data_IF_349312294735
#
_entry.id   IF_349312294735
#
_cell.length_a   1.000
_cell.length_b   1.000
_cell.length_c   1.000
_cell.angle_alpha   90.00
_cell.angle_beta   90.00
_cell.angle_gamma   90.00
#
_symmetry.space_group_name_H-M   'P 1'
#
loop_
_entity.id
_entity.type
_entity.pdbx_description
1 polymer ?
#
# COMPACT_ATOMS: atom_id res chain seq x y z
N UNK A 1 -19.01 17.10 8.09
CA UNK A 1 -18.14 15.86 7.43
C UNK A 1 -17.26 15.57 8.18
N UNK A 2 -16.82 14.45 8.83
CA UNK A 2 -16.19 13.85 9.85
C UNK A 2 -15.63 12.36 8.66
N UNK A 3 -14.14 12.90 7.99
CA UNK A 3 -13.42 11.68 8.10
C UNK A 3 -13.34 10.78 8.80
N UNK A 4 -13.75 9.30 8.84
CA UNK A 4 -12.94 8.32 9.36
C UNK A 4 -12.23 7.88 9.00
N UNK A 5 -10.65 7.70 9.39
CA UNK A 5 -9.74 7.25 8.74
C UNK A 5 -9.73 5.53 9.66
N UNK A 6 -9.73 4.77 8.21
CA UNK A 6 -9.69 3.44 8.76
C UNK A 6 -8.19 3.44 10.13
N UNK A 7 -8.49 2.49 11.28
CA UNK A 7 -7.82 2.08 12.07
C UNK A 7 -6.38 1.70 11.00
N UNK A 8 -5.54 2.30 11.55
CA UNK A 8 -4.66 1.59 10.98
C UNK A 8 -3.60 0.45 12.40
N UNK A 9 -3.31 -0.19 11.87
CA UNK A 9 -2.56 -1.33 12.90
C UNK A 9 -1.69 -0.74 14.13
N UNK A 10 -1.57 -0.49 15.00
CA UNK A 10 -0.88 0.22 15.75
C UNK A 10 0.72 0.20 15.26
N UNK A 11 1.63 0.80 14.67
CA UNK A 11 2.86 0.51 14.21
C UNK A 11 3.39 1.67 15.06
N UNK A 12 5.07 1.65 15.63
CA UNK A 12 6.01 2.27 16.18
C UNK A 12 6.40 2.08 14.61
N UNK A 13 6.48 3.26 14.05
CA UNK A 13 7.15 3.62 12.73
C UNK A 13 8.60 4.34 13.02
N UNK A 14 9.14 4.11 11.95
CA UNK A 14 10.93 4.92 12.09
C UNK A 14 10.60 5.89 11.03
N UNK A 15 10.97 6.87 10.77
CA UNK A 15 10.95 7.89 9.83
C UNK A 15 11.77 7.07 8.78
N UNK A 16 10.99 7.14 7.58
CA UNK A 16 11.32 6.31 5.76
C UNK A 16 10.89 5.33 6.25
N UNK A 17 9.46 4.30 7.08
CA UNK A 17 9.03 3.08 6.77
C UNK A 17 7.54 3.47 6.14
N UNK A 18 8.27 3.14 4.89
CA UNK A 18 6.78 2.97 4.19
C UNK A 18 5.79 2.16 3.87
N UNK A 19 4.67 2.02 4.42
CA UNK A 19 3.35 1.37 4.11
C UNK A 19 2.89 1.20 3.03
N UNK A 20 2.38 0.14 2.19
CA UNK A 20 1.73 -0.09 0.85
C UNK A 20 0.70 -0.49 1.05
N UNK A 21 -0.16 -0.30 0.50
CA UNK A 21 -1.80 -0.51 0.66
C UNK A 21 -2.16 -0.67 -0.90
N UNK A 22 -2.62 -2.06 -1.02
CA UNK A 22 -2.53 -2.38 -3.16
C UNK A 22 -3.85 -3.48 -3.26
N UNK A 23 -4.42 -3.29 -4.20
CA UNK A 23 -5.48 -3.57 -4.51
C UNK A 23 -5.36 -4.72 -5.03
N UNK A 24 -5.31 -6.33 -4.33
CA UNK A 24 -4.47 -7.53 -5.68
C UNK A 24 -5.79 -7.92 -6.22
N UNK A 25 -5.66 -9.24 -7.23
CA UNK A 25 -7.07 -9.57 -7.58
C UNK A 25 -7.79 -10.26 -6.77
N UNK A 26 -9.34 -10.26 -7.25
CA UNK A 26 -10.61 -11.05 -6.84
C UNK A 26 -10.70 -10.00 -5.69
N UNK A 27 -10.75 -8.58 -5.72
CA UNK A 27 -11.41 -7.66 -4.55
C UNK A 27 -10.71 -7.48 -2.96
N UNK A 28 -9.56 -8.49 -2.77
CA UNK A 28 -8.22 -8.43 -1.72
C UNK A 28 -7.67 -7.30 -2.21
N UNK A 29 -7.91 -6.64 -0.64
CA UNK A 29 -6.63 -5.50 -0.50
C UNK A 29 -5.55 -6.45 0.30
N UNK A 30 -4.21 -5.53 0.05
CA UNK A 30 -3.18 -6.19 0.44
C UNK A 30 -2.25 -4.99 1.05
N UNK A 31 -1.79 -5.12 2.60
CA UNK A 31 -0.70 -4.09 2.98
C UNK A 31 0.61 -4.65 3.29
N UNK A 32 1.76 -3.87 3.41
CA UNK A 32 3.06 -4.08 3.18
C UNK A 32 3.03 -3.73 4.21
N UNK A 33 3.62 -3.61 5.68
CA UNK A 33 4.12 -3.23 6.92
C UNK A 33 5.93 -3.75 7.13
N UNK A 34 6.54 -2.64 7.39
CA UNK A 34 7.79 -2.78 7.36
C UNK A 34 7.82 -3.59 9.50
N UNK A 35 8.77 -5.06 9.28
CA UNK A 35 8.97 -5.96 10.10
C UNK A 35 9.92 -4.92 11.68
N UNK A 36 9.29 -4.82 12.57
CA UNK A 36 10.28 -4.38 13.08
C UNK A 36 11.53 -5.13 13.89
N UNK A 37 12.57 -4.63 13.90
CA UNK A 37 13.84 -5.47 14.20
C UNK A 37 14.29 -6.30 13.22
N UNK A 38 14.31 -6.25 11.73
CA UNK A 38 14.72 -7.02 10.85
C UNK A 38 15.07 -6.04 9.59
N UNK A 39 15.55 -6.35 8.89
CA UNK A 39 16.01 -5.91 7.44
C UNK A 39 15.13 -4.57 6.81
N UNK A 40 15.40 -3.70 6.35
CA UNK A 40 14.40 -2.67 6.08
C UNK A 40 13.72 -3.58 4.86
N UNK A 41 13.63 -4.35 4.07
CA UNK A 41 13.42 -5.21 2.95
C UNK A 41 12.32 -6.17 3.55
N UNK A 42 12.05 -6.18 4.70
CA UNK A 42 11.30 -7.83 5.06
C UNK A 42 10.04 -6.55 5.45
N UNK A 43 8.85 -7.32 5.25
CA UNK A 43 7.29 -6.50 5.32
C UNK A 43 6.68 -8.04 5.98
N UNK A 44 5.78 -7.66 7.09
CA UNK A 44 4.61 -8.19 7.39
C UNK A 44 3.54 -7.85 5.81
N UNK A 45 2.86 -8.82 5.64
CA UNK A 45 2.14 -9.02 4.91
C UNK A 45 0.59 -8.71 5.84
N UNK A 46 -0.59 -8.36 5.43
CA UNK A 46 -1.81 -8.09 5.80
C UNK A 46 -2.56 -8.54 4.86
N UNK A 47 -3.66 -9.28 4.98
CA UNK A 47 -4.52 -9.65 3.89
C UNK A 47 -6.59 -9.14 4.30
N UNK A 48 -6.76 -8.67 3.20
CA UNK A 48 -8.39 -8.33 4.09
C UNK A 48 -9.26 -8.63 2.54
N UNK A 49 -10.02 -9.58 2.81
CA UNK A 49 -10.55 -10.62 1.49
C UNK A 49 -12.27 -9.67 1.07
N UNK A 50 -11.87 -8.48 0.79
CA UNK A 50 -12.95 -7.40 0.21
C UNK A 50 -14.34 -8.03 1.28
N UNK A 51 -14.47 -8.36 2.24
CA UNK A 51 -15.75 -8.10 3.53
C UNK A 51 -15.49 -7.38 4.52
N UNK A 52 -16.59 -7.20 5.16
CA UNK A 52 -16.86 -6.40 6.43
C UNK A 52 -14.80 -5.56 6.92
N UNK A 53 -15.04 -4.53 6.66
CA UNK A 53 -14.09 -3.55 6.99
C UNK A 53 -12.77 -3.56 7.70
N UNK A 54 -12.96 -4.30 9.06
CA UNK A 54 -12.54 -4.56 10.00
C UNK A 54 -11.22 -5.73 10.43
N UNK A 55 -11.31 -6.70 9.18
CA UNK A 55 -10.65 -8.11 9.95
C UNK A 55 -9.37 -8.12 8.51
N UNK A 56 -8.61 -7.38 8.86
CA UNK A 56 -7.32 -7.51 8.88
C UNK A 56 -6.43 -9.03 9.42
N UNK A 57 -5.78 -10.26 7.99
CA UNK A 57 -5.21 -11.41 8.49
C UNK A 57 -4.04 -11.35 8.29
N UNK A 58 -2.78 -11.78 9.22
CA UNK A 58 -1.32 -11.27 8.84
C UNK A 58 -1.36 -12.76 8.39
N UNK A 59 -0.13 -12.64 7.23
CA UNK A 59 0.46 -14.19 6.88
C UNK A 59 1.32 -14.45 7.37
N UNK A 60 1.47 -15.71 7.28
CA UNK A 60 2.40 -16.43 8.29
C UNK A 60 3.71 -15.93 7.89
N UNK A 61 4.42 -15.71 6.65
CA UNK A 61 5.66 -15.76 5.80
C UNK A 61 5.59 -14.11 5.50
N UNK A 62 6.69 -13.78 5.99
CA UNK A 62 7.17 -12.51 5.44
C UNK A 62 7.59 -12.06 3.96
N UNK A 63 7.07 -10.92 3.60
CA UNK A 63 7.25 -10.62 2.61
C UNK A 63 8.88 -9.99 2.43
N UNK A 64 9.88 -10.29 1.59
CA UNK A 64 11.39 -9.63 1.90
C UNK A 64 11.76 -9.68 -0.14
N UNK A 65 12.13 -8.32 0.39
CA UNK A 65 12.97 -7.91 -1.54
C UNK A 65 14.00 -8.01 -1.64
N UNK A 66 13.86 -7.83 -2.58
CA UNK A 66 15.89 -7.77 -3.21
C UNK A 66 16.42 -6.99 -2.47
N UNK A 67 18.26 -7.60 -2.70
CA UNK A 67 18.99 -6.82 -2.32
C UNK A 67 19.17 -5.28 -2.86
N UNK A 68 19.03 -4.18 -2.61
CA UNK A 68 18.78 -2.78 -2.76
C UNK A 68 17.44 -2.21 -3.19
N UNK A 69 16.94 -2.75 -3.24
CA UNK A 69 15.26 -2.57 -2.75
C UNK A 69 14.51 -1.97 -1.78
N UNK A 70 13.94 -1.02 -2.12
CA UNK A 70 12.44 -0.99 -1.00
C UNK A 70 11.14 -0.27 -1.59
N UNK A 71 10.34 -0.98 -0.88
CA UNK A 71 8.62 -0.39 -1.13
C UNK A 71 8.57 1.08 -1.25
N UNK A 72 8.25 2.17 -1.82
CA UNK A 72 8.05 3.67 -1.63
C UNK A 72 6.58 3.87 -1.55
N UNK A 73 5.34 2.96 -2.06
CA UNK A 73 3.92 3.07 -1.90
C UNK A 73 3.15 2.16 -3.01
N UNK A 74 2.34 2.30 -3.33
CA UNK A 74 1.43 1.22 -4.08
C UNK A 74 0.39 2.14 -5.07
N UNK A 75 0.33 1.98 -6.13
CA UNK A 75 -0.70 2.14 -7.57
C UNK A 75 -1.29 1.10 -7.95
N UNK A 76 -2.95 1.31 -7.00
CA UNK A 76 -3.83 -0.21 -7.43
C UNK A 76 -3.45 -1.46 -7.15
N UNK A 77 -2.90 -1.92 -7.97
CA UNK A 77 -2.33 -3.54 -7.79
C UNK A 77 -0.88 -3.74 -7.99
N UNK A 78 -0.01 -2.57 -7.86
CA UNK A 78 1.33 -2.53 -8.41
C UNK A 78 1.87 -1.96 -7.20
N UNK A 79 2.57 -2.85 -7.10
CA UNK A 79 4.05 -1.64 -5.40
C UNK A 79 4.91 -1.14 -6.42
N UNK A 80 4.99 0.43 -5.53
CA UNK A 80 6.20 1.30 -6.12
C UNK A 80 7.08 1.13 -5.17
N UNK A 81 8.57 0.50 -6.08
CA UNK A 81 9.71 -0.13 -5.56
C UNK A 81 10.92 0.91 -6.16
N UNK A 82 11.56 1.71 -5.09
CA UNK A 82 13.07 2.02 -5.34
C UNK A 82 13.96 1.22 -5.31
N UNK A 83 14.74 1.19 -6.39
CA UNK A 83 15.94 0.11 -6.04
C UNK A 83 17.45 0.99 -6.62
N UNK A 84 18.27 1.11 -5.61
CA UNK A 84 19.11 2.32 -5.23
C UNK A 84 20.14 1.07 -6.55
N UNK A 85 20.18 0.45 -7.50
CA UNK A 85 21.03 -0.17 -8.09
C UNK A 85 21.84 -1.00 -8.07
N UNK A 86 22.39 -2.12 -8.50
CA UNK A 86 23.48 -3.35 -8.50
C UNK A 86 24.12 -3.24 -9.95
N UNK A 87 25.23 -4.64 -10.04
CA UNK A 87 25.55 -4.64 -11.08
C UNK A 87 24.78 -5.14 -12.25
N UNK A 88 23.78 -5.85 -12.26
CA UNK A 88 22.55 -6.25 -13.11
C UNK A 88 21.55 -4.97 -13.30
N UNK A 89 21.12 -4.29 -11.86
CA UNK A 89 19.66 -3.73 -12.22
C UNK A 89 20.29 -2.47 -11.87
N UNK A 90 19.50 -1.29 -13.49
CA UNK A 90 19.40 -0.16 -13.10
C UNK A 90 19.26 0.54 -11.88
N UNK A 91 19.60 1.63 -11.31
CA UNK A 91 18.54 1.86 -10.35
C UNK A 91 17.54 2.59 -10.90
N UNK A 92 16.69 3.31 -10.33
CA UNK A 92 15.55 3.51 -10.24
C UNK A 92 13.98 2.81 -9.74
N UNK A 93 12.73 3.55 -10.47
CA UNK A 93 11.63 3.55 -9.95
C UNK A 93 11.00 2.45 -10.63
N UNK A 94 10.54 0.93 -9.81
CA UNK A 94 10.00 -0.05 -11.06
C UNK A 94 8.61 0.24 -9.72
N UNK A 95 7.55 -0.72 -11.07
CA UNK A 95 6.13 -1.21 -10.46
C UNK A 95 6.62 -2.92 -10.21
N UNK A 96 5.86 -3.15 -9.34
CA UNK A 96 5.80 -4.74 -9.21
C UNK A 96 4.40 -5.11 -9.24
N UNK A 97 4.28 -5.78 -10.23
CA UNK A 97 2.51 -6.42 -9.82
C UNK A 97 2.57 -7.30 -8.76
N UNK A 98 1.35 -7.52 -8.22
CA UNK A 98 1.34 -7.73 -6.78
C UNK A 98 1.15 -9.45 -7.23
N UNK A 99 0.27 -9.65 -8.04
CA UNK A 99 -0.71 -11.09 -8.49
C UNK A 99 0.10 -11.60 -9.66
N UNK A 100 0.74 -10.97 -10.47
CA UNK A 100 1.82 -11.73 -11.39
C UNK A 100 3.66 -11.44 -11.00
N UNK A 101 3.80 -10.42 -10.02
CA UNK A 101 5.47 -10.23 -9.52
C UNK A 101 6.03 -9.96 -10.59
N UNK A 102 5.34 -9.45 -11.94
CA UNK A 102 6.23 -8.74 -12.95
C UNK A 102 6.45 -7.02 -12.72
N UNK A 103 8.18 -6.98 -12.96
CA UNK A 103 8.68 -5.80 -12.67
C UNK A 103 9.09 -5.16 -13.55
N UNK A 104 8.87 -3.58 -13.71
CA UNK A 104 8.70 -3.22 -14.90
C UNK A 104 9.23 -1.61 -14.40
N UNK A 105 10.54 -1.03 -15.34
CA UNK A 105 10.98 0.04 -15.08
C UNK A 105 10.73 1.36 -15.37
N UNK A 106 9.70 2.33 -14.47
CA UNK A 106 8.99 3.67 -14.76
C UNK A 106 9.99 4.34 -15.25
N UNK A 107 10.97 4.70 -13.95
CA UNK A 107 11.48 6.15 -13.95
C UNK A 107 13.04 5.43 -13.56
N UNK A 108 14.18 6.75 -14.04
CA UNK A 108 15.37 6.60 -13.13
C UNK A 108 15.67 7.36 -11.90
N UNK A 109 14.61 8.35 -11.52
CA UNK A 109 14.59 8.75 -10.30
C UNK A 109 13.18 8.91 -9.07
N UNK A 110 13.30 8.79 -8.13
CA UNK A 110 11.69 8.53 -7.18
C UNK A 110 11.60 9.29 -6.83
N UNK A 111 10.77 9.96 -6.85
CA UNK A 111 9.94 10.88 -5.34
C UNK A 111 9.72 10.58 -4.34
N UNK A 112 10.03 11.55 -3.46
CA UNK A 112 9.89 11.19 -2.18
C UNK A 112 8.64 10.97 -1.53
N UNK A 113 8.24 9.46 -0.88
CA UNK A 113 6.93 8.87 -0.63
C UNK A 113 5.97 10.06 0.26
N UNK A 114 6.28 11.50 0.53
CA UNK A 114 5.87 12.59 1.01
C UNK A 114 4.86 13.43 -0.31
N UNK A 115 5.76 12.90 -1.45
CA UNK A 115 5.69 13.92 -2.64
C UNK A 115 4.25 13.23 -3.17
N UNK A 116 4.24 11.64 -3.08
CA UNK A 116 2.88 11.35 -4.15
C UNK A 116 2.36 10.61 -3.03
N UNK A 117 0.70 11.05 -3.56
CA UNK A 117 -0.19 10.57 -2.73
C UNK A 117 -0.61 9.02 -3.44
N UNK A 118 0.23 8.11 -2.69
CA UNK A 118 0.42 7.12 -3.79
C UNK A 118 -0.42 5.98 -2.46
N UNK A 119 -0.72 5.81 -1.39
CA UNK A 119 -0.48 4.72 -0.43
C UNK A 119 -1.86 4.49 -0.46
N UNK A 120 -2.89 5.13 -0.69
CA UNK A 120 -4.09 5.13 -0.72
C UNK A 120 -5.01 4.32 -1.78
N UNK A 121 -5.50 2.64 -1.97
CA UNK A 121 -6.04 2.78 -2.97
C UNK A 121 -7.80 3.59 -3.19
N UNK A 122 -7.72 3.82 -5.27
CA UNK A 122 -8.81 4.57 -4.92
C UNK A 122 -10.48 3.85 -4.70
N UNK A 123 -10.78 2.55 -4.83
CA UNK A 123 -11.09 2.01 -3.87
C UNK A 123 -11.42 1.56 -2.41
N UNK A 124 -10.54 1.95 -1.73
CA UNK A 124 -10.88 2.14 0.00
C UNK A 124 -11.53 3.94 0.36
N UNK A 125 -10.70 5.20 -1.27
CA UNK A 125 -11.75 5.86 -1.04
C UNK A 125 -13.16 6.35 -1.56
N UNK A 126 -13.80 5.01 -2.07
CA UNK A 126 -15.27 5.07 -2.84
C UNK A 126 -15.83 5.04 -1.41
N UNK A 127 -15.96 6.45 -0.67
CA UNK A 127 -16.95 6.97 0.61
C UNK A 127 -18.43 6.62 0.19
N UNK A 128 -19.23 6.44 0.76
CA UNK A 128 -20.79 6.04 0.74
C UNK A 128 -21.61 7.29 -0.06
N UNK A 129 -22.17 6.83 -1.36
CA UNK A 129 -22.97 7.71 -2.21
C UNK A 129 -23.65 8.40 -0.89
N UNK A 130 -23.81 9.88 -0.75
CA UNK A 130 -24.85 10.47 -0.52
C UNK A 130 -26.29 10.89 -0.89
N UNK A 131 -26.84 9.93 0.07
CA UNK A 131 -28.21 9.78 -0.40
C UNK A 131 -29.16 10.88 0.35
N UNK A 132 -29.33 12.28 -0.54
CA UNK A 132 -29.47 12.99 -0.38
C UNK A 132 -31.19 12.56 0.20
N UNK A 133 -31.17 12.74 1.62
CA UNK A 133 -32.88 12.17 2.03
C UNK A 133 -33.33 13.79 2.21
N UNK A 134 -34.36 13.54 1.44
CA UNK A 134 -35.43 14.97 1.33
C UNK A 134 -36.07 15.29 2.99
N UNK A 135 -35.37 15.82 3.53
CA UNK A 135 -36.39 16.98 4.85
C UNK A 135 -37.58 17.41 4.26
N UNK A 136 -38.56 16.74 4.54
CA UNK A 136 -39.74 17.71 4.57
C UNK A 136 -39.78 18.47 5.96
N UNK A 137 -39.45 19.61 6.35
CA UNK A 137 -39.94 20.18 7.53
C UNK A 137 -42.00 20.08 7.24
N UNK A 138 -42.47 19.81 8.46
CA UNK A 138 -43.84 20.25 8.88
C UNK A 138 -43.94 21.64 9.35
N UNK A 139 -44.67 22.43 9.39
CA UNK A 139 -44.91 23.49 9.88
C UNK A 139 -44.41 23.77 11.52
#
# INVERSE_FOLDING_TARGET
>A
MEFSMVDHPPCARQPGDDVAIVEAGQGMTVMFVPKPDTDRRIYTVWRNNGGSSTRWQMENEPFSLESGSLIKGAVGRHLLLYYVGNSSVKQGCYTRDVDTFQLERVCGSCPHPSEAYCNFPPSLLSLPTVSSGKHSFAC
#
